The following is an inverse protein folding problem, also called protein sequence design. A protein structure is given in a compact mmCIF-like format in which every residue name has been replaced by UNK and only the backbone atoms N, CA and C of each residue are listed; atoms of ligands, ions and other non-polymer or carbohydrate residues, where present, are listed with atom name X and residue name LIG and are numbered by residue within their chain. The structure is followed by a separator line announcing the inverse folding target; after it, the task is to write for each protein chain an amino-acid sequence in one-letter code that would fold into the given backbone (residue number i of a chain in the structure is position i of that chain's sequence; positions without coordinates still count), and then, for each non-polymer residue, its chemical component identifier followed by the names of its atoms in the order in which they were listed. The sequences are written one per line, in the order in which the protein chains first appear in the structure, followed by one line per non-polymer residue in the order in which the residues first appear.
data_IF_544839117868
#
_entry.id   IF_544839117868
#
_cell.length_a   1.000
_cell.length_b   1.000
_cell.length_c   1.000
_cell.angle_alpha   90.00
_cell.angle_beta   90.00
_cell.angle_gamma   90.00
#
_symmetry.space_group_name_H-M   'P 1'
#
loop_
_entity.id
_entity.type
_entity.pdbx_description
1 polymer ?
#
# COMPACT_ATOMS: atom_id res chain seq x y z
N UNK A 1 15.75 25.60 57.54
CA UNK A 1 14.76 24.91 57.72
C UNK A 1 13.20 25.44 56.81
N UNK A 2 13.00 24.34 55.78
CA UNK A 2 11.65 24.17 55.61
C UNK A 2 10.68 25.86 55.18
N UNK A 3 10.46 25.29 53.97
CA UNK A 3 9.14 25.92 53.02
C UNK A 3 8.86 26.87 52.52
N UNK A 4 8.58 26.40 50.77
CA UNK A 4 7.99 27.22 50.02
C UNK A 4 6.58 26.84 50.66
N UNK A 5 5.64 28.28 49.65
CA UNK A 5 4.11 28.09 49.10
C UNK A 5 3.17 28.57 50.28
N UNK A 6 3.04 29.94 49.44
CA UNK A 6 1.15 30.00 49.08
C UNK A 6 1.12 31.64 48.41
N UNK A 7 1.00 31.65 46.43
CA UNK A 7 -0.54 31.74 46.43
C UNK A 7 -0.67 32.82 46.43
N UNK A 8 -0.59 33.78 45.31
CA UNK A 8 -1.64 34.71 45.54
C UNK A 8 -2.40 35.10 44.15
N UNK A 9 -3.22 34.89 43.71
CA UNK A 9 -3.75 34.77 42.33
C UNK A 9 -4.44 36.31 41.61
N UNK A 10 -3.48 36.44 40.41
CA UNK A 10 -4.46 37.57 39.42
C UNK A 10 -5.03 36.23 37.80
N UNK A 11 -6.36 36.77 38.09
CA UNK A 11 -6.66 36.11 37.03
C UNK A 11 -6.94 37.00 36.05
N UNK A 12 -7.00 36.79 34.61
CA UNK A 12 -6.96 37.65 33.33
C UNK A 12 -7.80 37.30 32.66
N UNK A 13 -8.79 37.16 31.47
CA UNK A 13 -9.46 35.90 31.01
C UNK A 13 -9.09 35.99 29.36
N UNK A 14 -9.38 34.80 28.32
CA UNK A 14 -9.64 34.66 27.06
C UNK A 14 -10.32 33.70 26.92
N UNK A 15 -11.46 33.89 26.04
CA UNK A 15 -12.63 32.78 26.05
C UNK A 15 -12.39 31.82 24.97
N UNK A 16 -13.66 30.84 24.86
CA UNK A 16 -13.07 29.48 24.51
C UNK A 16 -12.55 29.35 23.08
N UNK A 17 -11.25 29.65 22.89
CA UNK A 17 -10.82 29.23 21.77
C UNK A 17 -10.73 27.50 21.36
N UNK A 18 -12.04 27.27 20.22
CA UNK A 18 -12.27 25.78 19.69
C UNK A 18 -11.02 25.38 19.30
N UNK A 19 -10.57 23.90 20.00
CA UNK A 19 -9.69 23.50 19.35
C UNK A 19 -9.57 22.58 18.27
N UNK A 20 -9.53 22.55 17.10
CA UNK A 20 -9.89 21.94 16.33
C UNK A 20 -9.44 20.53 15.94
N UNK A 21 -10.54 19.52 16.55
CA UNK A 21 -10.37 17.68 15.99
C UNK A 21 -11.18 17.32 17.02
N UNK A 22 -12.20 17.63 17.98
CA UNK A 22 -13.12 17.10 19.08
C UNK A 22 -13.88 17.44 19.00
N UNK A 23 -15.25 16.78 18.21
CA UNK A 23 -16.51 17.22 18.16
C UNK A 23 -17.55 17.22 19.32
N UNK A 24 -17.25 18.12 20.00
CA UNK A 24 -17.93 18.69 21.24
C UNK A 24 -19.25 19.00 21.16
N UNK A 25 -20.48 19.03 20.20
CA UNK A 25 -21.52 19.28 20.63
C UNK A 25 -22.26 18.06 20.15
N UNK A 26 -23.50 18.23 20.80
CA UNK A 26 -24.31 17.29 19.93
C UNK A 26 -24.90 17.22 18.71
N UNK A 27 -24.82 18.06 18.14
CA UNK A 27 -25.13 18.51 16.80
C UNK A 27 -24.09 17.96 15.43
N UNK A 28 -23.29 17.98 16.34
CA UNK A 28 -21.95 17.62 15.47
C UNK A 28 -22.09 16.16 15.40
N UNK A 29 -22.35 15.35 16.64
CA UNK A 29 -22.40 13.99 16.44
C UNK A 29 -23.73 13.48 15.71
N UNK A 30 -24.64 14.51 15.74
CA UNK A 30 -26.16 14.49 14.96
C UNK A 30 -25.52 14.37 13.07
N UNK A 31 -25.19 15.13 12.77
CA UNK A 31 -24.35 15.38 11.26
C UNK A 31 -23.49 14.40 10.90
N UNK A 32 -22.98 13.84 11.80
CA UNK A 32 -22.18 12.64 11.50
C UNK A 32 -22.69 11.16 11.61
N UNK A 33 -24.16 11.16 12.10
CA UNK A 33 -24.55 10.13 12.09
C UNK A 33 -25.42 9.99 10.81
N UNK A 34 -25.73 11.17 10.85
CA UNK A 34 -26.44 11.29 9.32
C UNK A 34 -25.73 11.46 7.87
N UNK A 35 -24.68 11.40 8.02
CA UNK A 35 -23.51 10.94 7.06
C UNK A 35 -23.07 9.72 7.08
N UNK A 36 -22.94 8.61 7.85
CA UNK A 36 -23.23 7.25 8.23
C UNK A 36 -24.23 6.64 7.11
N UNK A 37 -25.46 7.10 7.60
CA UNK A 37 -26.83 6.51 6.94
C UNK A 37 -27.06 6.82 5.38
N UNK A 38 -26.36 7.49 4.48
CA UNK A 38 -26.27 7.66 3.14
C UNK A 38 -25.86 6.25 2.16
N UNK A 39 -25.27 5.27 2.87
CA UNK A 39 -25.18 4.42 1.23
C UNK A 39 -26.89 3.82 0.97
N UNK A 40 -26.74 4.47 -0.25
CA UNK A 40 -27.92 3.90 -1.19
C UNK A 40 -27.69 2.67 -1.68
N UNK A 41 -28.84 1.84 -1.68
CA UNK A 41 -28.81 0.78 -2.09
C UNK A 41 -28.68 0.46 -3.51
N UNK A 42 -27.85 -0.04 -4.31
CA UNK A 42 -27.22 0.29 -5.70
C UNK A 42 -28.73 -0.89 -5.85
N UNK A 43 -28.92 -0.55 -7.27
CA UNK A 43 -30.43 -1.86 -7.92
C UNK A 43 -29.29 -2.64 -8.40
N UNK A 44 -29.09 -3.84 -8.13
CA UNK A 44 -28.64 -4.77 -9.03
C UNK A 44 -29.24 -5.55 -10.66
N UNK A 45 -28.85 -4.99 -11.51
CA UNK A 45 -29.30 -5.42 -12.71
C UNK A 45 -28.43 -6.98 -12.83
N UNK A 46 -28.96 -8.09 -13.28
CA UNK A 46 -28.34 -9.27 -14.13
C UNK A 46 -27.04 -8.98 -14.80
N UNK A 47 -26.06 -8.34 -15.15
CA UNK A 47 -25.02 -8.69 -15.93
C UNK A 47 -24.84 -10.06 -16.33
N UNK A 48 -25.00 -10.66 -17.38
CA UNK A 48 -25.06 -12.04 -17.77
C UNK A 48 -24.00 -11.61 -18.75
N UNK A 49 -22.54 -11.51 -18.11
CA UNK A 49 -21.51 -11.35 -18.96
C UNK A 49 -20.46 -12.45 -17.68
N UNK A 50 -19.64 -13.50 -18.77
CA UNK A 50 -19.29 -14.57 -18.46
C UNK A 50 -18.42 -14.38 -17.71
N UNK A 51 -17.79 -14.27 -16.49
CA UNK A 51 -16.12 -14.43 -15.86
C UNK A 51 -15.23 -14.90 -16.71
N UNK A 52 -14.36 -14.01 -16.91
CA UNK A 52 -13.25 -14.97 -17.99
C UNK A 52 -12.43 -16.05 -17.02
N UNK A 53 -12.85 -17.66 -17.57
CA UNK A 53 -12.64 -18.72 -16.61
C UNK A 53 -11.00 -18.78 -16.55
N UNK A 54 -10.82 -19.14 -15.35
CA UNK A 54 -9.46 -18.87 -14.40
C UNK A 54 -8.52 -20.03 -15.25
N UNK A 55 -8.09 -19.61 -16.42
CA UNK A 55 -7.29 -20.04 -17.38
C UNK A 55 -5.62 -19.20 -16.56
N UNK A 56 -4.63 -19.99 -15.97
CA UNK A 56 -3.52 -19.79 -15.31
C UNK A 56 -2.68 -18.59 -16.26
N UNK A 57 -2.33 -17.58 -16.00
CA UNK A 57 -1.79 -16.69 -17.16
C UNK A 57 -0.40 -17.36 -17.47
N UNK A 58 0.08 -17.88 -18.01
CA UNK A 58 1.45 -17.98 -18.47
C UNK A 58 2.52 -16.95 -18.22
N UNK A 59 2.20 -15.63 -18.05
CA UNK A 59 2.76 -14.61 -17.30
C UNK A 59 2.64 -13.84 -16.24
N UNK A 60 3.68 -14.01 -15.15
CA UNK A 60 3.46 -13.24 -13.97
C UNK A 60 4.49 -11.94 -13.62
N UNK A 61 4.12 -11.16 -12.64
CA UNK A 61 5.33 -10.07 -12.53
C UNK A 61 5.60 -10.24 -11.42
N UNK A 62 7.02 -10.30 -10.63
CA UNK A 62 7.17 -10.05 -9.15
C UNK A 62 7.65 -8.58 -8.77
N UNK A 63 6.85 -7.66 -8.12
CA UNK A 63 7.27 -6.65 -7.43
C UNK A 63 8.16 -6.22 -6.79
N UNK A 64 9.33 -5.12 -6.54
CA UNK A 64 10.06 -5.27 -5.75
C UNK A 64 11.04 -6.30 -5.14
N UNK A 65 11.26 -6.22 -6.80
CA UNK A 65 12.77 -7.92 -6.68
C UNK A 65 14.12 -6.82 -6.51
N UNK A 66 13.98 -5.60 -7.06
CA UNK A 66 14.81 -4.72 -6.48
C UNK A 66 14.51 -3.03 -6.47
N UNK A 67 15.48 -2.17 -5.99
CA UNK A 67 15.50 -1.13 -5.57
C UNK A 67 16.22 0.03 -7.06
N UNK A 68 15.83 0.56 -8.05
CA UNK A 68 16.96 1.05 -8.94
C UNK A 68 17.73 1.99 -8.63
N UNK A 69 17.31 2.94 -7.94
CA UNK A 69 17.80 3.59 -6.75
C UNK A 69 19.15 3.39 -6.24
N UNK A 70 19.46 2.17 -5.90
CA UNK A 70 20.28 1.27 -5.03
C UNK A 70 21.21 0.45 -6.43
N UNK A 71 20.69 -0.06 -7.37
CA UNK A 71 21.58 -0.50 -8.01
C UNK A 71 22.71 0.26 -8.75
N UNK A 72 23.71 -0.20 -8.78
CA UNK A 72 25.47 0.26 -8.82
C UNK A 72 25.98 -0.92 -10.05
N UNK A 73 25.56 -0.66 -11.20
CA UNK A 73 26.75 -1.80 -12.21
C UNK A 73 28.02 -1.26 -12.28
N UNK A 74 28.23 -0.68 -11.85
CA UNK A 74 29.96 0.13 -12.16
C UNK A 74 30.57 -1.12 -10.96
N UNK A 75 30.08 -1.24 -10.06
CA UNK A 75 30.47 -1.65 -8.74
C UNK A 75 30.05 -3.70 -8.38
N UNK A 76 29.10 -3.65 -9.44
CA UNK A 76 28.32 -5.02 -9.58
C UNK A 76 27.66 -5.11 -10.88
N UNK A 77 28.59 -5.65 -11.84
CA UNK A 77 27.70 -5.79 -13.37
C UNK A 77 26.79 -6.68 -13.49
N UNK A 78 27.17 -8.16 -12.66
CA UNK A 78 25.95 -9.45 -12.57
C UNK A 78 24.83 -9.06 -11.66
N UNK A 79 24.65 -7.98 -11.06
CA UNK A 79 23.52 -8.37 -10.09
C UNK A 79 22.32 -8.62 -11.10
N UNK A 80 22.13 -8.05 -12.06
CA UNK A 80 20.68 -8.29 -12.95
C UNK A 80 20.31 -10.01 -13.33
N UNK A 81 22.14 -10.66 -13.21
CA UNK A 81 22.22 -11.82 -13.87
C UNK A 81 21.81 -12.75 -12.77
N UNK A 82 22.48 -12.51 -11.29
CA UNK A 82 21.92 -12.81 -10.17
C UNK A 82 20.70 -12.83 -9.52
N UNK A 83 19.75 -11.80 -9.85
CA UNK A 83 18.39 -12.00 -10.15
C UNK A 83 17.80 -12.44 -10.74
N UNK A 84 18.36 -12.64 -12.22
CA UNK A 84 17.57 -13.32 -13.09
C UNK A 84 17.51 -15.33 -12.28
N UNK A 85 18.99 -15.64 -12.23
CA UNK A 85 19.38 -16.89 -11.36
C UNK A 85 18.47 -17.38 -10.22
N UNK A 86 18.11 -16.41 -9.14
CA UNK A 86 17.41 -16.66 -8.19
C UNK A 86 16.30 -16.79 -8.60
N UNK A 87 15.62 -15.59 -9.05
CA UNK A 87 13.97 -15.83 -9.44
C UNK A 87 13.73 -17.16 -10.37
N UNK A 88 14.73 -17.86 -11.58
CA UNK A 88 14.19 -18.71 -12.31
C UNK A 88 14.76 -19.81 -11.82
N UNK A 89 15.58 -20.14 -10.31
CA UNK A 89 15.60 -21.41 -9.64
C UNK A 89 14.32 -21.53 -8.50
N UNK A 90 14.13 -20.18 -7.67
CA UNK A 90 12.65 -20.16 -7.10
C UNK A 90 11.48 -20.83 -7.82
N UNK A 91 11.13 -19.97 -8.87
CA UNK A 91 10.19 -20.22 -9.97
C UNK A 91 9.99 -21.57 -10.84
N UNK A 92 11.38 -22.27 -11.22
CA UNK A 92 10.92 -23.42 -11.23
C UNK A 92 10.61 -25.01 -10.33
N UNK A 93 10.57 -24.48 -9.13
CA UNK A 93 9.61 -25.31 -7.89
C UNK A 93 8.65 -25.23 -8.28
N UNK A 94 7.77 -24.38 -9.01
CA UNK A 94 6.29 -24.24 -9.33
C UNK A 94 5.77 -24.73 -10.37
N UNK A 95 6.61 -25.04 -11.73
CA UNK A 95 6.28 -25.37 -13.05
C UNK A 95 7.61 -24.61 -13.51
N UNK A 96 7.83 -25.33 -15.09
CA UNK A 96 8.88 -24.95 -16.29
C UNK A 96 8.86 -23.60 -16.63
N UNK A 97 10.13 -22.89 -16.41
CA UNK A 97 10.32 -21.57 -16.75
C UNK A 97 10.74 -21.66 -18.26
N UNK A 98 10.17 -20.60 -18.55
CA UNK A 98 10.64 -20.03 -20.42
C UNK A 98 11.52 -19.04 -20.28
N UNK A 99 10.90 -18.38 -19.71
CA UNK A 99 12.10 -17.14 -19.41
C UNK A 99 11.87 -15.90 -18.13
N UNK A 100 13.09 -15.14 -17.83
CA UNK A 100 13.33 -14.26 -16.60
C UNK A 100 13.51 -12.90 -17.40
N UNK A 101 12.55 -11.66 -17.14
CA UNK A 101 13.35 -10.82 -17.67
C UNK A 101 13.46 -9.75 -16.43
N UNK A 102 14.13 -8.88 -16.51
CA UNK A 102 14.46 -7.77 -14.99
C UNK A 102 14.01 -6.66 -15.80
N UNK A 103 13.05 -5.58 -15.70
CA UNK A 103 12.71 -4.48 -16.18
C UNK A 103 13.19 -3.34 -15.27
N UNK A 104 14.63 -3.33 -15.84
CA UNK A 104 15.89 -2.14 -15.44
C UNK A 104 14.78 -0.44 -15.46
N UNK A 105 13.98 -0.52 -16.14
CA UNK A 105 12.99 1.01 -16.14
C UNK A 105 12.40 1.02 -15.31
N UNK A 106 11.80 0.06 -14.75
CA UNK A 106 10.84 -0.11 -13.38
C UNK A 106 11.30 0.38 -12.59
N UNK A 107 10.27 1.82 -12.09
CA UNK A 107 10.46 2.15 -10.70
C UNK A 107 10.51 1.62 -9.53
N UNK A 108 9.50 0.24 -9.80
CA UNK A 108 9.86 -0.30 -8.23
C UNK A 108 10.21 -2.01 -8.57
N UNK A 109 11.28 -1.91 -9.41
CA UNK A 109 12.04 -3.38 -9.82
C UNK A 109 11.17 -4.55 -10.41
N UNK A 110 10.19 -4.22 -11.48
CA UNK A 110 9.44 -5.39 -12.03
C UNK A 110 10.55 -6.02 -12.46
N UNK A 111 9.77 -7.74 -11.77
CA UNK A 111 10.46 -9.22 -12.97
C UNK A 111 9.32 -9.44 -13.66
N UNK A 112 9.22 -9.89 -14.81
CA UNK A 112 8.75 -10.54 -15.59
C UNK A 112 8.78 -12.08 -15.58
N UNK A 113 8.25 -13.03 -15.30
CA UNK A 113 8.47 -14.52 -15.48
C UNK A 113 7.55 -15.75 -16.12
N UNK A 114 7.82 -15.70 -17.24
CA UNK A 114 7.53 -17.00 -18.13
C UNK A 114 7.44 -18.18 -18.03
N UNK A 115 6.12 -18.82 -17.76
CA UNK A 115 6.24 -20.30 -17.71
C UNK A 115 5.58 -20.89 -18.93
N UNK A 116 6.02 -22.21 -19.07
CA UNK A 116 5.30 -23.52 -20.23
C UNK A 116 3.65 -23.02 -19.94
N UNK A 117 3.05 -23.33 -21.25
CA UNK A 117 1.61 -23.45 -21.03
C UNK A 117 1.85 -25.26 -20.65
N UNK A 118 1.12 -25.74 -19.96
CA UNK A 118 1.01 -27.12 -19.22
C UNK A 118 -0.11 -27.47 -20.34
#
# INVERSE_FOLDING_TARGET
GNNLDSLEEDSRGQGPGKSPGLLQDANDRMALMQKLQRDTPMAIAPMGGGMPMNMPSEIIVLHGMFNPSQVNLASDPEFFNDIHADVEQECRKYGQVVKVWADQASPRGDVWVRFTDT
#
